data_IF_143060704138
#
_entry.id   IF_143060704138
#
_cell.length_a   1.000
_cell.length_b   1.000
_cell.length_c   1.000
_cell.angle_alpha   90.00
_cell.angle_beta   90.00
_cell.angle_gamma   90.00
#
_symmetry.space_group_name_H-M   'P 1'
#
loop_
_entity.id
_entity.type
_entity.pdbx_description
1 polymer ?
#
# COMPACT_ATOMS: atom_id res chain seq x y z
N UNK A 1 -28.81 -5.89 -30.51
CA UNK A 1 -28.68 -6.42 -29.12
C UNK A 1 -28.23 -7.69 -28.79
N UNK A 2 -26.74 -7.56 -29.83
CA UNK A 2 -26.04 -8.80 -29.52
C UNK A 2 -24.72 -8.49 -28.33
N UNK A 3 -24.25 -6.83 -28.58
CA UNK A 3 -23.30 -5.97 -27.44
C UNK A 3 -22.95 -6.20 -25.98
N UNK A 4 -24.58 -6.28 -25.67
CA UNK A 4 -24.55 -6.30 -24.00
C UNK A 4 -24.18 -7.68 -23.53
N UNK A 5 -24.42 -9.06 -24.13
CA UNK A 5 -24.15 -10.19 -23.89
C UNK A 5 -22.26 -10.87 -23.81
N UNK A 6 -21.69 -9.90 -24.99
CA UNK A 6 -20.36 -9.89 -24.51
C UNK A 6 -19.62 -9.62 -23.64
N UNK A 7 -20.32 -7.91 -23.41
CA UNK A 7 -19.77 -6.92 -21.86
C UNK A 7 -19.81 -8.04 -20.75
N UNK A 8 -21.43 -8.17 -20.08
CA UNK A 8 -22.16 -9.32 -19.10
C UNK A 8 -20.75 -10.34 -19.33
N UNK A 9 -20.48 -11.46 -20.28
CA UNK A 9 -19.84 -12.05 -20.31
C UNK A 9 -18.37 -11.96 -19.84
N UNK A 10 -17.45 -11.24 -19.79
CA UNK A 10 -16.17 -10.55 -19.78
C UNK A 10 -16.54 -10.09 -18.44
N UNK A 11 -17.48 -9.47 -17.78
CA UNK A 11 -17.59 -8.94 -16.14
C UNK A 11 -18.10 -9.93 -15.44
N UNK A 12 -18.33 -11.08 -15.82
CA UNK A 12 -18.99 -12.23 -15.08
C UNK A 12 -17.45 -13.33 -14.85
N UNK A 13 -16.82 -13.18 -16.14
CA UNK A 13 -15.27 -13.53 -15.75
C UNK A 13 -14.43 -13.50 -15.31
N UNK A 14 -14.56 -11.83 -15.05
CA UNK A 14 -13.07 -11.14 -14.11
C UNK A 14 -13.84 -11.00 -13.07
N UNK A 15 -14.64 -11.50 -12.47
CA UNK A 15 -15.37 -11.86 -11.32
C UNK A 15 -14.97 -13.02 -10.70
N UNK A 16 -15.15 -14.07 -11.35
CA UNK A 16 -14.53 -15.29 -10.99
C UNK A 16 -13.32 -15.39 -11.63
N UNK A 17 -12.60 -14.85 -12.19
CA UNK A 17 -10.80 -14.92 -12.09
C UNK A 17 -10.15 -14.43 -10.94
N UNK A 18 -10.98 -13.84 -10.30
CA UNK A 18 -10.26 -13.06 -8.68
C UNK A 18 -10.74 -14.13 -7.67
N UNK A 19 -11.60 -15.31 -8.23
CA UNK A 19 -12.16 -16.27 -6.98
C UNK A 19 -11.15 -17.41 -7.60
N UNK A 20 -10.45 -18.05 -8.62
CA UNK A 20 -9.58 -18.68 -9.20
C UNK A 20 -8.44 -18.23 -8.58
N UNK A 21 -7.84 -17.19 -7.71
CA UNK A 21 -6.83 -17.23 -6.94
C UNK A 21 -6.27 -19.02 -5.69
N UNK A 22 -5.98 -19.74 -6.46
CA UNK A 22 -5.40 -21.23 -5.49
C UNK A 22 -4.89 -20.60 -4.82
N UNK A 23 -5.44 -21.16 -3.13
CA UNK A 23 -4.86 -20.59 -2.02
C UNK A 23 -3.09 -20.84 -2.14
N UNK A 24 -2.20 -21.21 -2.88
CA UNK A 24 -1.19 -21.67 -3.22
C UNK A 24 -0.70 -20.53 -3.72
N UNK A 25 -1.11 -19.89 -5.00
CA UNK A 25 -0.78 -18.30 -5.63
C UNK A 25 -1.51 -17.31 -5.04
N UNK A 26 -2.50 -17.44 -4.04
CA UNK A 26 -2.91 -16.18 -3.32
C UNK A 26 -1.61 -16.28 -1.90
N UNK A 27 -1.24 -17.25 -1.32
CA UNK A 27 0.02 -17.16 -0.83
C UNK A 27 1.29 -17.08 -1.01
N UNK A 28 1.59 -17.74 -2.40
CA UNK A 28 3.09 -16.62 -2.82
C UNK A 28 3.01 -15.26 -3.54
N UNK A 29 2.22 -14.92 -3.55
CA UNK A 29 2.03 -13.32 -4.23
C UNK A 29 1.41 -12.58 -2.46
N UNK A 30 0.78 -13.15 -1.53
CA UNK A 30 1.28 -12.72 -0.15
C UNK A 30 2.79 -12.61 0.59
N UNK A 31 3.34 -13.97 0.42
CA UNK A 31 4.53 -14.25 0.68
C UNK A 31 5.46 -13.43 0.24
N UNK A 32 5.65 -13.00 -1.25
CA UNK A 32 6.94 -12.40 -1.46
C UNK A 32 6.21 -10.82 -2.13
N UNK A 33 5.09 -10.62 -2.16
CA UNK A 33 5.46 -8.89 -2.59
C UNK A 33 5.13 -8.13 -0.94
N UNK A 34 4.43 -9.28 -0.04
CA UNK A 34 3.93 -8.19 1.45
C UNK A 34 4.90 -7.28 1.51
N UNK A 35 6.24 -8.63 1.59
CA UNK A 35 7.50 -8.03 2.32
C UNK A 35 8.58 -6.64 1.62
N UNK A 36 7.79 -6.80 0.05
CA UNK A 36 8.16 -5.73 -0.76
C UNK A 36 7.66 -4.07 -0.80
N UNK A 37 6.25 -4.26 0.00
CA UNK A 37 5.52 -3.34 0.06
C UNK A 37 5.57 -2.97 1.68
N UNK A 38 5.71 -3.72 2.57
CA UNK A 38 5.92 -3.63 4.06
C UNK A 38 7.81 -2.82 4.05
N UNK A 39 8.59 -3.22 3.18
CA UNK A 39 9.78 -2.32 2.88
C UNK A 39 9.29 -0.66 2.50
N UNK A 40 8.92 -0.88 1.05
CA UNK A 40 8.40 0.14 0.59
C UNK A 40 7.58 1.42 1.46
N UNK A 41 7.23 1.11 2.68
CA UNK A 41 6.27 1.48 3.75
C UNK A 41 7.64 2.27 4.48
N UNK A 42 8.07 0.93 4.88
CA UNK A 42 8.91 1.49 5.94
C UNK A 42 9.81 2.51 5.44
N UNK A 43 10.50 2.21 4.30
CA UNK A 43 11.42 3.15 3.51
C UNK A 43 10.77 4.52 3.81
N UNK A 44 9.68 5.15 2.87
CA UNK A 44 9.09 6.12 2.72
C UNK A 44 8.46 6.75 4.25
N UNK A 45 8.09 6.00 5.24
CA UNK A 45 8.06 6.22 6.58
C UNK A 45 9.46 7.07 7.18
N UNK A 46 10.66 6.02 7.26
CA UNK A 46 11.54 6.30 7.54
C UNK A 46 12.40 7.57 7.14
N UNK A 47 11.95 7.80 5.50
CA UNK A 47 12.48 9.39 5.44
C UNK A 47 11.91 10.30 5.57
N UNK A 48 10.65 9.95 5.37
CA UNK A 48 9.55 11.27 6.63
C UNK A 48 10.18 11.61 8.00
N UNK A 49 10.03 10.57 8.66
CA UNK A 49 10.44 10.56 9.86
C UNK A 49 12.40 10.92 9.73
N UNK A 50 12.52 11.17 8.93
CA UNK A 50 14.10 11.48 9.70
C UNK A 50 14.04 12.94 8.74
N UNK A 51 13.49 12.86 7.83
CA UNK A 51 13.64 14.92 7.14
C UNK A 51 12.63 15.52 7.75
N UNK A 52 11.70 15.21 8.07
CA UNK A 52 10.37 16.01 8.34
C UNK A 52 10.48 16.29 9.84
N UNK A 53 9.82 15.12 10.68
CA UNK A 53 10.01 14.62 12.06
C UNK A 53 10.83 15.21 12.93
N UNK A 54 12.05 14.48 12.58
CA UNK A 54 13.15 15.45 13.69
C UNK A 54 13.66 16.66 13.57
N UNK A 55 13.72 17.36 12.43
CA UNK A 55 14.17 18.75 12.48
C UNK A 55 13.02 19.45 12.96
N UNK A 56 11.73 19.28 12.48
CA UNK A 56 10.60 19.70 13.16
C UNK A 56 10.64 19.67 14.54
N UNK A 57 10.53 18.71 15.49
CA UNK A 57 10.57 17.94 17.03
C UNK A 57 11.58 18.89 17.45
N UNK A 58 12.83 19.17 16.51
CA UNK A 58 14.10 20.21 17.16
C UNK A 58 13.80 20.86 17.29
N UNK A 59 13.14 21.48 16.40
CA UNK A 59 12.83 23.46 16.28
C UNK A 59 11.94 23.28 16.94
N UNK A 60 10.88 22.88 17.24
CA UNK A 60 9.70 22.63 18.58
C UNK A 60 10.20 22.85 19.87
N UNK A 61 11.23 21.63 20.26
CA UNK A 61 11.68 21.68 21.57
C UNK A 61 12.64 23.19 21.49
N UNK A 62 13.15 23.58 20.56
CA UNK A 62 13.70 24.88 20.85
C UNK A 62 13.51 26.13 21.29
N UNK A 63 12.07 26.10 20.51
CA UNK A 63 11.28 27.10 20.61
C UNK A 63 10.74 26.92 22.14
N UNK A 64 9.88 25.83 22.42
CA UNK A 64 9.41 25.78 23.60
C UNK A 64 10.61 25.94 25.14
N UNK A 65 11.75 25.56 24.80
CA UNK A 65 12.58 26.11 25.47
C UNK A 65 13.09 27.75 25.80
N UNK A 66 12.78 28.38 24.91
CA UNK A 66 12.55 30.08 24.89
C UNK A 66 11.74 30.60 25.23
N UNK A 67 10.10 30.09 25.64
CA UNK A 67 8.86 30.58 26.03
C UNK A 67 8.87 30.34 27.29
N UNK A 68 9.32 29.20 27.89
CA UNK A 68 9.82 28.44 29.20
C UNK A 68 11.07 29.48 29.80
#
# INVERSE_FOLDING_TARGET
MKWSCCILAISISSVSAAAYIDPGTGGMITGSLWPVIVGIVTAVGGFCARYFYRPVKKRVISLWQKIR
#
